data_IF_392026990113
#
_entry.id   IF_392026990113
#
_cell.length_a   1.000
_cell.length_b   1.000
_cell.length_c   1.000
_cell.angle_alpha   90.00
_cell.angle_beta   90.00
_cell.angle_gamma   90.00
#
_symmetry.space_group_name_H-M   'P 1'
#
loop_
_entity.id
_entity.type
_entity.pdbx_description
1 polymer ?
#
# COMPACT_ATOMS: atom_id res chain seq x y z
N UNK A 1 -9.86 12.94 31.89
CA UNK A 1 -9.78 12.96 30.32
C UNK A 1 -8.81 11.65 29.82
N UNK A 2 -9.68 11.21 28.85
CA UNK A 2 -9.38 9.37 28.51
C UNK A 2 -8.22 9.77 27.91
N UNK A 3 -7.07 8.59 28.08
CA UNK A 3 -5.51 8.79 27.20
C UNK A 3 -5.55 8.60 26.18
N UNK A 4 -6.61 8.65 25.52
CA UNK A 4 -6.99 7.81 24.14
C UNK A 4 -6.99 9.29 22.99
N UNK A 5 -7.49 10.67 23.80
CA UNK A 5 -7.78 11.26 23.28
C UNK A 5 -6.24 12.05 22.62
N UNK A 6 -5.61 12.64 23.84
CA UNK A 6 -4.22 12.57 22.91
C UNK A 6 -3.25 11.58 22.12
N UNK A 7 -3.47 10.77 21.97
CA UNK A 7 -2.95 9.84 20.88
C UNK A 7 -4.24 9.53 19.84
N UNK A 8 -5.22 10.10 19.52
CA UNK A 8 -6.53 9.84 18.71
C UNK A 8 -7.21 11.15 18.58
N UNK A 9 -6.39 12.51 18.33
CA UNK A 9 -7.00 13.97 18.04
C UNK A 9 -8.35 14.31 17.23
N UNK A 10 -8.27 12.99 16.26
CA UNK A 10 -9.41 13.16 15.15
C UNK A 10 -10.27 12.02 15.44
N UNK A 11 -10.32 11.84 17.02
CA UNK A 11 -11.09 9.79 16.69
C UNK A 11 -10.59 9.20 16.67
N UNK A 12 -10.69 7.72 16.95
CA UNK A 12 -10.56 6.40 16.79
C UNK A 12 -11.31 5.67 15.69
N UNK A 13 -12.44 6.31 15.50
CA UNK A 13 -13.78 4.83 14.94
C UNK A 13 -12.93 4.38 13.32
N UNK A 14 -12.77 5.76 12.68
CA UNK A 14 -12.29 5.38 11.09
C UNK A 14 -10.98 4.78 11.08
N UNK A 15 -10.05 4.45 12.15
CA UNK A 15 -8.75 3.62 11.97
C UNK A 15 -9.44 2.28 11.97
N UNK A 16 -10.42 1.84 13.01
CA UNK A 16 -10.83 0.60 13.54
C UNK A 16 -11.50 0.02 11.72
N UNK A 17 -12.75 0.59 11.96
CA UNK A 17 -13.71 0.57 11.02
C UNK A 17 -12.48 0.61 9.92
N UNK A 18 -11.70 1.01 9.12
CA UNK A 18 -10.50 0.86 7.90
C UNK A 18 -9.84 -0.01 8.01
N UNK A 19 -9.43 -0.45 8.99
CA UNK A 19 -8.73 -1.78 9.26
C UNK A 19 -9.62 -3.11 9.35
N UNK A 20 -10.60 -2.93 9.60
CA UNK A 20 -11.41 -3.98 10.01
C UNK A 20 -12.25 -3.93 8.17
N UNK A 21 -12.25 -3.34 7.33
CA UNK A 21 -12.70 -3.37 5.77
C UNK A 21 -11.68 -3.67 5.12
N UNK A 22 -9.94 -3.20 5.67
CA UNK A 22 -9.17 -3.77 4.89
C UNK A 22 -9.02 -5.22 5.03
N UNK A 23 -9.38 -5.84 6.40
CA UNK A 23 -8.64 -6.95 6.94
C UNK A 23 -9.79 -7.73 6.15
N UNK A 24 -11.43 -7.96 6.57
CA UNK A 24 -11.99 -8.55 5.66
C UNK A 24 -11.67 -8.13 4.02
N UNK A 25 -11.48 -7.12 3.35
CA UNK A 25 -11.07 -6.99 1.59
C UNK A 25 -10.12 -8.54 1.30
N UNK A 26 -9.17 -8.22 2.31
CA UNK A 26 -8.44 -9.17 2.07
C UNK A 26 -8.19 -10.77 2.18
N UNK A 27 -9.28 -10.86 3.27
CA UNK A 27 -9.03 -12.10 3.62
C UNK A 27 -10.57 -13.09 2.79
N UNK A 28 -11.28 -12.25 2.37
CA UNK A 28 -12.52 -12.69 1.42
C UNK A 28 -11.48 -12.95 -0.14
N UNK A 29 -10.75 -12.40 -0.40
CA UNK A 29 -9.98 -12.30 -1.80
C UNK A 29 -8.99 -13.53 -1.67
N UNK A 30 -8.64 -14.08 -0.13
CA UNK A 30 -7.77 -14.81 0.12
C UNK A 30 -8.63 -16.14 -0.49
N UNK A 31 -9.64 -16.13 0.72
CA UNK A 31 -10.82 -17.24 0.75
C UNK A 31 -11.27 -17.39 -0.23
N UNK A 32 -11.43 -16.89 -1.28
CA UNK A 32 -12.17 -17.57 -2.47
C UNK A 32 -11.32 -17.58 -3.82
N UNK A 33 -10.09 -16.98 -3.87
CA UNK A 33 -9.06 -17.03 -4.71
C UNK A 33 -7.72 -17.67 -4.46
N UNK A 34 -7.92 -18.16 -3.32
CA UNK A 34 -6.19 -18.55 -2.81
C UNK A 34 -5.09 -17.55 -3.15
N UNK A 35 -4.93 -16.34 -3.30
CA UNK A 35 -4.11 -15.54 -3.49
C UNK A 35 -4.24 -14.42 -2.80
N UNK A 36 -2.66 -14.19 -2.40
CA UNK A 36 -2.41 -12.81 -1.49
C UNK A 36 -2.60 -11.64 -1.98
N UNK A 37 -3.13 -10.30 -1.68
CA UNK A 37 -2.97 -9.04 -2.13
C UNK A 37 -1.46 -8.55 -1.88
N UNK A 38 -1.04 -7.99 -3.33
CA UNK A 38 0.17 -7.38 -3.06
C UNK A 38 0.60 -6.25 -4.19
N UNK A 39 0.51 -4.87 -3.90
CA UNK A 39 0.92 -3.60 -5.00
C UNK A 39 1.84 -3.62 -5.61
N UNK A 40 2.71 -3.94 -4.81
CA UNK A 40 4.48 -3.40 -5.50
C UNK A 40 5.07 -5.43 -6.60
N UNK A 41 3.94 -6.03 -6.57
CA UNK A 41 4.12 -6.78 -7.72
C UNK A 41 3.81 -6.53 -8.70
N UNK A 42 2.32 -5.62 -8.79
CA UNK A 42 1.83 -5.36 -10.04
C UNK A 42 2.50 -4.47 -10.68
N UNK A 43 3.26 -3.94 -10.32
CA UNK A 43 4.10 -3.21 -11.38
C UNK A 43 5.20 -4.05 -12.07
N UNK A 44 6.12 -5.07 -11.39
CA UNK A 44 6.61 -5.70 -12.61
C UNK A 44 5.68 -7.01 -13.31
N UNK A 45 4.65 -7.41 -12.83
CA UNK A 45 3.98 -7.94 -13.49
C UNK A 45 3.24 -7.67 -15.22
N UNK A 46 2.85 -6.45 -14.67
CA UNK A 46 2.56 -4.69 -15.73
C UNK A 46 3.80 -4.63 -16.84
N UNK A 47 4.37 -4.55 -16.23
CA UNK A 47 5.80 -4.51 -16.92
C UNK A 47 6.28 -5.51 -17.96
N UNK A 48 5.92 -6.68 -17.30
CA UNK A 48 6.26 -7.79 -18.65
C UNK A 48 5.32 -8.15 -19.64
N UNK A 49 4.50 -7.25 -19.87
CA UNK A 49 3.83 -6.91 -21.33
C UNK A 49 4.73 -5.88 -22.52
N UNK A 50 5.59 -5.29 -21.35
CA UNK A 50 6.21 -3.90 -22.64
C UNK A 50 7.94 -4.28 -22.60
N UNK A 51 8.16 -4.85 -21.16
CA UNK A 51 9.42 -5.11 -21.36
C UNK A 51 9.73 -6.90 -21.29
N UNK A 52 10.43 -7.51 -22.38
CA UNK A 52 11.13 -8.86 -22.71
C UNK A 52 12.15 -9.27 -22.14
N UNK A 53 12.36 -8.21 -20.49
CA UNK A 53 13.90 -8.86 -20.34
C UNK A 53 13.91 -10.31 -19.35
N UNK A 54 14.86 -10.68 -19.00
CA UNK A 54 14.84 -12.12 -18.03
C UNK A 54 13.97 -11.81 -16.82
N UNK A 55 14.15 -10.85 -16.27
CA UNK A 55 13.66 -10.27 -14.91
C UNK A 55 11.84 -10.58 -15.05
N UNK A 56 11.99 -9.63 -16.15
CA UNK A 56 10.16 -9.32 -16.14
C UNK A 56 9.58 -10.84 -16.70
N UNK A 57 10.15 -11.50 -17.87
CA UNK A 57 9.82 -12.76 -17.88
C UNK A 57 9.67 -14.03 -17.23
N UNK A 58 10.02 -13.63 -15.88
CA UNK A 58 9.72 -14.94 -14.85
C UNK A 58 8.04 -15.04 -14.90
N UNK A 59 7.83 -16.63 -14.94
CA UNK A 59 6.69 -17.18 -14.75
C UNK A 59 6.05 -16.44 -13.75
N UNK A 60 6.18 -16.50 -12.54
CA UNK A 60 5.50 -15.97 -11.61
C UNK A 60 4.93 -14.59 -12.18
N UNK A 61 5.68 -13.49 -12.36
CA UNK A 61 5.08 -12.32 -13.43
C UNK A 61 4.02 -12.57 -14.35
N UNK A 62 4.45 -13.44 -15.41
CA UNK A 62 3.34 -12.95 -16.39
C UNK A 62 2.70 -14.44 -16.06
N UNK A 63 2.20 -15.40 -15.45
CA UNK A 63 0.93 -15.71 -15.05
C UNK A 63 0.05 -15.41 -14.00
N UNK A 64 0.54 -14.13 -13.64
CA UNK A 64 -0.23 -13.48 -12.55
C UNK A 64 -0.24 -12.66 -13.09
N UNK A 65 -0.20 -11.62 -14.19
CA UNK A 65 -0.49 -10.06 -14.55
C UNK A 65 -1.67 -9.56 -14.18
N UNK A 66 -2.61 -10.99 -15.26
CA UNK A 66 -4.26 -10.56 -15.24
C UNK A 66 -5.02 -10.03 -13.77
N UNK A 67 -4.51 -11.13 -12.91
CA UNK A 67 -5.11 -10.72 -11.73
C UNK A 67 -4.58 -9.68 -10.78
N UNK A 68 -3.49 -9.83 -11.28
CA UNK A 68 -2.90 -8.27 -10.24
C UNK A 68 -3.48 -6.83 -10.80
N UNK A 69 -3.72 -6.69 -12.34
CA UNK A 69 -4.14 -5.60 -12.53
C UNK A 69 -5.77 -5.89 -12.08
N UNK A 70 -6.33 -6.68 -11.95
CA UNK A 70 -7.68 -6.91 -11.85
C UNK A 70 -7.84 -6.29 -10.23
N UNK A 71 -6.86 -7.11 -9.55
CA UNK A 71 -6.86 -6.62 -7.84
C UNK A 71 -6.40 -4.63 -7.60
N UNK A 72 -5.76 -4.53 -8.69
CA UNK A 72 -5.34 -3.07 -8.86
C UNK A 72 -6.86 -2.23 -9.23
N UNK A 73 -6.96 -2.78 -10.20
CA UNK A 73 -8.04 -1.71 -10.48
C UNK A 73 -9.54 -1.42 -9.59
N UNK A 74 -9.65 -2.72 -9.38
CA UNK A 74 -10.81 -2.89 -7.74
C UNK A 74 -9.83 -1.93 -7.01
N UNK A 75 -9.32 -1.94 -6.39
CA UNK A 75 -8.44 -0.54 -5.48
C UNK A 75 -8.63 0.42 -5.92
N UNK A 76 -8.60 1.07 -7.10
CA UNK A 76 -8.37 2.45 -8.39
C UNK A 76 -10.18 2.54 -7.84
N UNK A 77 -10.93 2.25 -8.39
CA UNK A 77 -12.67 1.95 -8.60
C UNK A 77 -12.94 1.89 -7.34
N UNK A 78 -12.69 1.27 -6.25
CA UNK A 78 -13.04 1.12 -4.48
C UNK A 78 -12.89 2.65 -3.94
N UNK A 79 -11.09 3.30 -4.72
CA UNK A 79 -11.43 4.91 -3.97
C UNK A 79 -12.18 5.52 -4.57
N UNK A 80 -12.19 5.56 -6.25
CA UNK A 80 -13.24 6.49 -7.09
C UNK A 80 -14.76 6.20 -6.41
N UNK A 81 -15.26 5.09 -5.82
CA UNK A 81 -16.56 4.81 -5.48
C UNK A 81 -16.60 5.73 -4.49
N UNK A 82 -15.46 5.92 -3.48
CA UNK A 82 -15.64 6.47 -2.50
C UNK A 82 -15.78 8.11 -2.20
N UNK A 83 -14.30 8.63 -3.62
CA UNK A 83 -14.27 9.80 -3.87
C UNK A 83 -15.63 10.58 -4.10
N UNK A 84 -16.34 9.84 -4.82
CA UNK A 84 -17.29 10.36 -5.62
C UNK A 84 -18.57 10.29 -4.97
N UNK A 85 -19.04 9.05 -3.82
CA UNK A 85 -20.20 9.29 -3.19
C UNK A 85 -19.97 9.37 -1.97
N UNK A 86 -18.78 9.96 -1.07
CA UNK A 86 -18.88 9.94 0.26
C UNK A 86 -17.93 11.97 0.29
N UNK A 87 -16.92 11.86 -0.70
CA UNK A 87 -16.07 13.06 -0.41
C UNK A 87 -16.59 14.14 -1.72
N UNK A 88 -17.49 13.73 -2.02
CA UNK A 88 -18.40 14.88 -3.44
C UNK A 88 -17.87 15.38 -4.81
N UNK A 89 -16.73 14.51 -4.27
CA UNK A 89 -16.13 15.01 -5.57
C UNK A 89 -14.95 16.24 -5.93
N UNK A 90 -14.52 16.44 -4.53
CA UNK A 90 -13.64 17.87 -3.91
C UNK A 90 -12.85 17.29 -4.20
N UNK A 91 -12.07 18.20 -5.15
CA UNK A 91 -10.29 18.40 -5.29
C UNK A 91 -9.75 17.93 -4.47
N UNK A 92 -8.87 17.56 -4.58
CA UNK A 92 -7.72 17.22 -3.22
C UNK A 92 -6.67 17.78 -4.13
N UNK A 93 -5.98 18.73 -2.96
CA UNK A 93 -4.82 19.64 -3.42
C UNK A 93 -3.93 18.84 -2.27
N UNK A 94 -2.71 18.95 -2.73
CA UNK A 94 -1.56 18.78 -1.82
C UNK A 94 -0.64 20.18 -1.89
N UNK A 95 0.08 20.76 -0.63
CA UNK A 95 1.09 21.63 -0.38
C UNK A 95 2.55 21.49 -1.24
N UNK A 96 2.34 19.93 -0.86
CA UNK A 96 3.77 19.01 -1.44
C UNK A 96 4.07 19.03 -3.20
N UNK A 97 5.04 19.91 -3.09
CA UNK A 97 5.89 20.32 -5.11
C UNK A 97 5.94 19.14 -5.56
N UNK A 98 5.35 18.85 -6.96
CA UNK A 98 5.44 17.54 -7.21
C UNK A 98 6.93 16.64 -7.41
N UNK A 99 8.21 17.48 -7.93
CA UNK A 99 9.09 17.24 -7.46
C UNK A 99 9.64 15.85 -6.31
N UNK A 100 8.97 16.75 -5.26
CA UNK A 100 9.10 15.55 -4.43
C UNK A 100 8.10 14.23 -3.77
N UNK A 101 7.17 14.22 -4.42
CA UNK A 101 6.71 13.52 -4.82
C UNK A 101 6.67 12.37 -5.74
N UNK A 102 7.08 13.27 -7.02
CA UNK A 102 8.42 11.80 -7.86
C UNK A 102 9.07 11.23 -7.43
N UNK A 103 9.90 12.21 -6.35
CA UNK A 103 10.93 11.35 -5.80
C UNK A 103 10.91 10.45 -5.29
N UNK A 104 10.09 10.83 -3.95
CA UNK A 104 9.51 9.95 -3.28
C UNK A 104 8.75 8.63 -3.55
N UNK A 105 7.89 8.78 -4.25
CA UNK A 105 7.66 7.66 -5.23
C UNK A 105 8.88 6.70 -5.74
N UNK A 106 9.93 7.22 -6.41
CA UNK A 106 10.78 6.42 -6.73
C UNK A 106 11.56 6.04 -5.60
N UNK A 107 12.04 6.30 -4.30
CA UNK A 107 12.57 5.99 -3.40
C UNK A 107 11.70 4.76 -2.82
N UNK A 108 9.94 5.40 -2.64
CA UNK A 108 9.82 4.22 -1.83
C UNK A 108 9.38 3.19 -3.07
N UNK A 109 9.55 3.11 -4.46
CA UNK A 109 9.36 1.64 -5.56
C UNK A 109 10.30 1.37 -5.12
N UNK A 110 11.61 1.87 -5.04
CA UNK A 110 12.79 0.75 -4.71
C UNK A 110 13.12 0.49 -3.70
N UNK A 111 12.76 0.98 -2.78
CA UNK A 111 12.72 0.34 -1.32
C UNK A 111 11.51 -0.60 -0.96
N UNK A 112 10.83 -0.85 -1.44
CA UNK A 112 9.46 -2.00 -1.89
C UNK A 112 10.10 -3.17 -2.62
N UNK A 113 11.14 -3.16 -3.47
CA UNK A 113 11.66 -4.07 -4.28
C UNK A 113 12.83 -4.46 -3.98
N UNK A 114 14.23 -4.04 -2.96
CA UNK A 114 14.83 -3.74 -2.37
C UNK A 114 14.30 -4.71 -0.86
N UNK A 115 13.45 -4.45 -0.78
CA UNK A 115 12.70 -5.37 0.76
C UNK A 115 11.45 -6.79 -0.15
N UNK A 116 11.78 -7.05 -1.12
CA UNK A 116 11.09 -8.25 -1.17
C UNK A 116 9.66 -7.80 -1.52
N UNK A 117 9.10 -6.54 -0.85
CA UNK A 117 7.43 -6.68 -0.51
C UNK A 117 7.17 -5.01 -0.30
N UNK A 118 5.77 -4.68 -0.83
CA UNK A 118 5.40 -3.08 -0.26
C UNK A 118 4.52 -3.42 1.06
N UNK A 119 3.95 -2.47 1.95
CA UNK A 119 3.05 -2.27 2.94
C UNK A 119 2.42 -3.16 2.95
N UNK A 120 1.50 -3.05 1.80
CA UNK A 120 0.30 -4.02 1.89
C UNK A 120 0.79 -5.40 1.72
N UNK A 121 1.94 -5.54 0.89
CA UNK A 121 2.19 -7.11 1.43
C UNK A 121 2.55 -7.47 2.81
N UNK A 122 3.92 -6.71 3.34
CA UNK A 122 4.25 -7.52 4.54
C UNK A 122 3.32 -7.12 5.57
N UNK A 123 2.81 -5.67 5.88
CA UNK A 123 2.15 -4.77 6.23
C UNK A 123 0.88 -5.86 6.91
N UNK A 124 -0.25 -5.62 5.46
CA UNK A 124 -1.56 -6.30 5.88
C UNK A 124 -1.58 -7.61 5.37
N UNK A 125 -1.28 -8.58 4.82
CA UNK A 125 -1.14 -10.12 4.79
C UNK A 125 -0.11 -10.70 5.70
N UNK A 126 1.32 -10.04 5.24
CA UNK A 126 2.53 -10.67 6.41
C UNK A 126 2.45 -10.94 7.41
N UNK A 127 1.91 -9.51 8.38
CA UNK A 127 1.65 -9.93 9.75
C UNK A 127 0.40 -10.23 10.16
N UNK A 128 -0.75 -10.47 9.04
CA UNK A 128 -2.17 -11.34 9.15
C UNK A 128 -1.94 -12.92 9.37
N UNK A 129 -0.55 -13.47 8.58
CA UNK A 129 -0.22 -14.47 8.39
C UNK A 129 0.79 -15.07 9.65
N UNK A 130 1.28 -14.08 10.64
CA UNK A 130 2.20 -13.80 11.59
C UNK A 130 3.73 -14.26 11.30
N UNK A 131 4.16 -13.62 9.77
CA UNK A 131 5.38 -13.92 9.54
C UNK A 131 6.64 -12.65 9.86
N UNK A 132 7.61 -13.03 11.36
CA UNK A 132 8.31 -12.70 11.35
C UNK A 132 9.08 -11.72 10.63
N UNK A 133 10.02 -12.28 9.37
CA UNK A 133 10.37 -11.57 8.13
C UNK A 133 9.46 -10.79 7.97
N UNK A 134 8.27 -10.51 7.86
CA UNK A 134 7.21 -9.69 7.81
C UNK A 134 6.88 -8.46 8.28
N UNK A 135 6.89 -8.48 10.13
CA UNK A 135 7.09 -7.90 11.31
C UNK A 135 8.61 -6.66 11.03
N UNK A 136 9.65 -7.38 11.01
CA UNK A 136 11.01 -6.51 10.54
C UNK A 136 10.49 -5.48 9.52
N UNK A 137 9.87 -6.39 8.59
CA UNK A 137 10.03 -5.18 7.85
C UNK A 137 9.28 -3.67 7.62
N UNK A 138 8.02 -4.07 8.69
CA UNK A 138 6.95 -3.49 8.75
C UNK A 138 7.49 -2.87 9.89
N UNK A 139 8.59 -2.91 11.13
CA UNK A 139 8.92 -2.29 12.09
C UNK A 139 10.18 -1.26 11.65
N UNK A 140 10.72 -1.92 10.47
CA UNK A 140 11.94 -0.63 10.20
C UNK A 140 11.60 0.21 9.17
N UNK A 141 10.14 -0.36 8.29
CA UNK A 141 10.15 1.10 7.41
C UNK A 141 8.67 1.89 8.39
N UNK A 142 8.23 1.64 9.14
CA UNK A 142 7.35 2.48 10.04
C UNK A 142 8.69 3.43 10.72
N UNK A 143 9.39 2.99 10.87
CA UNK A 143 10.31 3.42 11.92
C UNK A 143 10.82 4.92 10.96
N UNK A 144 11.53 4.28 9.58
CA UNK A 144 12.07 5.16 8.96
C UNK A 144 10.80 6.44 8.43
N UNK A 145 10.04 5.92 8.20
CA UNK A 145 8.99 6.81 7.48
C UNK A 145 8.60 7.67 8.90
N UNK A 146 8.46 7.34 10.62
CA UNK A 146 8.19 8.22 11.27
C UNK A 146 9.78 9.68 11.52
N UNK A 147 10.83 8.94 11.42
CA UNK A 147 11.83 9.68 10.83
C UNK A 147 11.75 10.36 9.90
N UNK A 148 11.64 9.97 8.41
CA UNK A 148 11.97 11.24 7.33
C UNK A 148 10.75 12.52 7.37
N UNK A 149 9.16 11.84 8.19
CA UNK A 149 8.51 12.78 8.11
C UNK A 149 8.50 13.89 9.39
N UNK A 150 8.92 13.45 10.54
CA UNK A 150 9.16 14.42 11.24
C UNK A 150 10.22 15.18 10.94
N UNK A 151 11.28 14.67 10.35
CA UNK A 151 12.28 15.72 10.06
C UNK A 151 11.58 16.78 8.32
N UNK A 152 11.50 15.93 7.63
CA UNK A 152 10.58 16.89 6.54
C UNK A 152 9.56 17.82 6.83
N UNK A 153 8.39 17.45 8.08
CA UNK A 153 7.66 18.61 8.54
C UNK A 153 8.92 19.42 9.09
N UNK A 154 10.06 19.68 9.18
CA UNK A 154 10.74 20.74 9.88
C UNK A 154 11.15 21.49 8.48
N UNK A 155 10.86 20.89 7.35
CA UNK A 155 11.60 22.14 6.02
C UNK A 155 10.18 22.54 5.22
N UNK A 156 8.79 22.02 5.75
CA UNK A 156 7.86 22.23 5.16
C UNK A 156 7.45 23.17 6.53
#
# INVERSE_FOLDING_TARGET
MSFITPLFPLGWTHYLLGGLLIGLGTSLLFLFTGRIGGMSTVFSSSWSWLVHRPFFQQPRFVDSRGWRLVYAAGLIVGALVWWLGFAGGAAQDTQVPAWQLGLGGFLVGYGARLGNGCTSGHGICGLGSLQLPALGAVLTFMATAFLTANLAARFL
#
